data_IF_992934263094
#
_entry.id   IF_992934263094
#
_cell.length_a   1.000
_cell.length_b   1.000
_cell.length_c   1.000
_cell.angle_alpha   90.00
_cell.angle_beta   90.00
_cell.angle_gamma   90.00
#
_symmetry.space_group_name_H-M   'P 1'
#
loop_
_entity.id
_entity.type
_entity.pdbx_description
1 polymer ?
#
# COMPACT_ATOMS: atom_id res chain seq x y z
N UNK A 1 -32.71 -1.91 -15.83
CA UNK A 1 -32.49 -2.55 -14.34
C UNK A 1 -31.72 -3.87 -14.61
N UNK A 2 -30.33 -3.52 -13.78
CA UNK A 2 -29.12 -4.32 -13.98
C UNK A 2 -29.60 -5.18 -12.77
N UNK A 3 -28.94 -6.41 -13.25
CA UNK A 3 -29.47 -7.83 -12.29
C UNK A 3 -28.12 -7.38 -10.73
N UNK A 4 -28.85 -7.26 -9.69
CA UNK A 4 -28.30 -7.66 -8.27
C UNK A 4 -27.63 -8.87 -8.33
N UNK A 5 -26.00 -8.86 -8.15
CA UNK A 5 -25.02 -9.95 -7.73
C UNK A 5 -25.60 -10.27 -6.69
N UNK A 6 -26.11 -11.90 -6.57
CA UNK A 6 -26.08 -12.67 -5.30
C UNK A 6 -24.85 -13.28 -5.26
N UNK A 7 -24.23 -13.26 -3.49
CA UNK A 7 -23.62 -14.36 -3.12
C UNK A 7 -24.01 -14.64 -1.97
N UNK A 8 -23.78 -15.77 -1.75
CA UNK A 8 -24.27 -16.19 -0.17
C UNK A 8 -25.18 -16.02 0.09
N UNK A 9 -25.96 -15.49 -0.41
CA UNK A 9 -27.70 -15.20 -0.06
C UNK A 9 -27.21 -13.70 0.52
N UNK A 10 -26.66 -13.04 0.50
CA UNK A 10 -26.36 -11.47 0.60
C UNK A 10 -26.28 -10.91 0.04
N UNK A 11 -26.67 -9.36 -0.16
CA UNK A 11 -27.36 -8.19 -1.39
C UNK A 11 -25.60 -7.38 -1.30
N UNK A 12 -25.16 -7.08 -2.15
CA UNK A 12 -24.05 -5.63 -2.14
C UNK A 12 -24.27 -4.50 -3.61
N UNK A 13 -23.84 -3.60 -2.89
CA UNK A 13 -23.71 -2.48 -4.44
C UNK A 13 -22.66 -2.89 -5.22
N UNK A 14 -23.15 -2.74 -6.59
CA UNK A 14 -22.17 -2.67 -7.86
C UNK A 14 -20.73 -1.76 -7.68
N UNK A 15 -19.77 -1.85 -8.42
CA UNK A 15 -18.78 -0.92 -8.46
C UNK A 15 -18.88 0.28 -9.32
N UNK A 16 -19.44 -0.33 -10.13
CA UNK A 16 -19.66 0.16 -11.02
C UNK A 16 -20.82 1.10 -10.76
N UNK A 17 -22.20 1.25 -10.27
CA UNK A 17 -22.97 1.96 -9.66
C UNK A 17 -21.86 3.30 -8.86
N UNK A 18 -21.65 2.46 -7.85
CA UNK A 18 -20.39 3.46 -6.81
C UNK A 18 -19.58 4.39 -7.46
N UNK A 19 -18.92 4.25 -8.37
CA UNK A 19 -17.95 5.27 -9.02
C UNK A 19 -19.12 6.55 -9.88
N UNK A 20 -20.10 5.93 -10.76
CA UNK A 20 -21.12 6.37 -11.45
C UNK A 20 -21.59 7.42 -10.44
N UNK A 21 -22.13 6.99 -9.09
CA UNK A 21 -22.35 8.31 -8.66
C UNK A 21 -21.29 9.01 -7.82
N UNK A 22 -20.42 8.41 -7.53
CA UNK A 22 -19.43 9.77 -7.42
C UNK A 22 -18.90 10.14 -8.03
N UNK A 23 -18.93 9.95 -9.50
CA UNK A 23 -18.56 10.98 -10.34
C UNK A 23 -19.55 11.95 -10.78
N UNK A 24 -20.69 11.36 -10.75
CA UNK A 24 -22.07 12.49 -10.78
C UNK A 24 -21.60 13.65 -9.45
N UNK A 25 -21.42 13.35 -8.48
CA UNK A 25 -21.07 14.11 -7.52
C UNK A 25 -20.28 15.14 -7.64
N UNK A 26 -18.70 14.59 -8.25
CA UNK A 26 -17.69 15.13 -8.37
C UNK A 26 -18.48 16.64 -9.49
N UNK A 27 -18.76 15.67 -10.62
CA UNK A 27 -19.48 17.11 -11.79
C UNK A 27 -20.50 18.08 -11.11
N UNK A 28 -21.24 18.07 -9.95
CA UNK A 28 -22.42 19.00 -9.15
C UNK A 28 -21.42 19.93 -8.48
N UNK A 29 -20.61 18.93 -7.31
CA UNK A 29 -20.13 19.94 -6.61
C UNK A 29 -18.66 20.16 -6.49
N UNK A 30 -17.86 19.80 -7.12
CA UNK A 30 -16.31 19.19 -7.50
C UNK A 30 -16.01 18.50 -6.26
N UNK A 31 -16.83 17.38 -5.31
CA UNK A 31 -16.67 16.28 -4.55
C UNK A 31 -15.55 15.86 -4.88
N UNK A 32 -14.25 15.53 -4.16
CA UNK A 32 -13.85 14.71 -4.82
C UNK A 32 -13.39 13.31 -4.03
N UNK A 33 -13.05 12.39 -4.63
CA UNK A 33 -13.33 10.99 -4.12
C UNK A 33 -11.70 10.13 -4.58
N UNK A 34 -11.47 9.59 -3.89
CA UNK A 34 -9.95 9.14 -3.61
C UNK A 34 -9.41 7.13 -3.72
N UNK A 35 -8.71 6.61 -3.70
CA UNK A 35 -8.47 5.33 -3.89
C UNK A 35 -7.42 5.26 -2.88
N UNK A 36 -8.29 3.90 -2.17
CA UNK A 36 -6.77 3.63 -0.75
C UNK A 36 -7.04 1.92 -1.22
N UNK A 37 -6.15 1.20 -1.63
CA UNK A 37 -5.36 0.56 -2.33
C UNK A 37 -4.52 -0.92 -0.94
N UNK A 38 -5.43 -1.93 -1.15
CA UNK A 38 -4.53 -2.56 0.22
C UNK A 38 -4.23 -4.10 -0.48
N UNK A 39 -3.33 -5.08 0.05
CA UNK A 39 -2.82 -6.14 -0.45
C UNK A 39 -3.91 -6.90 -1.44
N UNK A 40 -4.91 -6.76 -0.95
CA UNK A 40 -6.12 -7.39 -2.22
C UNK A 40 -6.09 -7.21 -3.64
N UNK A 41 -5.18 -6.40 -3.63
CA UNK A 41 -4.80 -5.52 -5.24
C UNK A 41 -4.00 -6.42 -5.54
N UNK A 42 -3.27 -6.68 -5.31
CA UNK A 42 -2.09 -7.65 -5.38
C UNK A 42 -2.63 -8.90 -5.60
N UNK A 43 -3.31 -9.41 -4.87
CA UNK A 43 -3.87 -11.04 -4.97
C UNK A 43 -4.82 -11.08 -5.87
N UNK A 44 -5.41 -9.65 -5.89
CA UNK A 44 -6.68 -9.87 -7.25
C UNK A 44 -5.52 -10.11 -8.76
N UNK A 45 -4.52 -9.83 -8.59
CA UNK A 45 -2.98 -9.85 -10.05
C UNK A 45 -3.55 -11.48 -9.97
N UNK A 46 -2.45 -11.95 -8.78
CA UNK A 46 -1.87 -13.52 -9.29
C UNK A 46 -2.16 -13.69 -7.36
N UNK A 47 -3.26 -14.40 -6.99
CA UNK A 47 -3.17 -15.23 -5.80
C UNK A 47 -2.16 -16.28 -5.14
N UNK A 48 -1.30 -17.09 -6.44
CA UNK A 48 -0.93 -17.72 -6.32
C UNK A 48 1.19 -16.82 -5.67
N UNK A 49 1.30 -15.74 -6.33
CA UNK A 49 2.36 -14.93 -5.91
C UNK A 49 2.50 -14.15 -4.48
N UNK A 50 0.90 -13.17 -4.47
CA UNK A 50 0.95 -12.41 -4.08
C UNK A 50 0.58 -12.86 -2.34
N UNK A 51 -0.27 -14.09 -2.14
CA UNK A 51 -1.24 -13.87 -1.27
C UNK A 51 -0.25 -14.66 0.21
N UNK A 52 -0.66 -14.85 1.32
CA UNK A 52 0.05 -14.53 2.27
C UNK A 52 0.75 -16.24 2.40
N UNK A 53 0.09 -17.00 1.84
CA UNK A 53 0.42 -19.00 1.75
C UNK A 53 1.13 -18.76 0.85
N UNK A 54 1.16 -17.85 -0.29
CA UNK A 54 2.61 -18.29 -1.21
C UNK A 54 3.92 -17.59 -1.02
N UNK A 55 3.86 -16.26 -0.13
CA UNK A 55 4.70 -15.98 0.69
C UNK A 55 5.42 -16.61 1.46
N UNK A 56 4.44 -17.57 2.43
CA UNK A 56 4.56 -18.10 3.13
C UNK A 56 5.44 -20.03 2.74
N UNK A 57 5.26 -20.07 1.65
CA UNK A 57 5.63 -21.58 1.16
C UNK A 57 6.96 -21.48 0.44
N UNK A 58 6.97 -19.94 -0.54
CA UNK A 58 8.13 -19.96 -0.50
C UNK A 58 9.29 -19.49 0.35
N UNK A 59 9.25 -19.02 1.26
CA UNK A 59 10.16 -18.82 2.93
C UNK A 59 10.39 -19.95 3.29
N UNK A 60 9.48 -20.97 3.26
CA UNK A 60 9.26 -22.76 3.40
C UNK A 60 10.68 -23.34 2.83
N UNK A 61 10.68 -22.68 1.51
CA UNK A 61 11.70 -23.59 0.21
C UNK A 61 13.47 -22.92 0.47
N UNK A 62 13.80 -21.54 1.33
CA UNK A 62 14.61 -20.64 2.18
C UNK A 62 15.42 -21.59 3.24
N UNK A 63 14.50 -22.40 3.63
CA UNK A 63 15.05 -23.58 4.86
C UNK A 63 15.56 -23.18 5.97
N UNK A 64 14.95 -21.65 6.34
CA UNK A 64 15.57 -21.07 7.74
C UNK A 64 14.63 -21.86 8.34
N UNK A 65 15.12 -22.90 9.42
CA UNK A 65 14.06 -23.96 10.72
C UNK A 65 13.59 -22.78 11.43
N UNK A 66 14.27 -21.73 12.14
CA UNK A 66 14.09 -21.12 13.05
C UNK A 66 12.53 -20.14 12.73
N UNK A 67 12.13 -19.69 11.70
CA UNK A 67 11.44 -18.89 11.32
C UNK A 67 10.28 -20.05 10.57
N UNK A 68 10.75 -20.83 9.74
CA UNK A 68 9.35 -21.81 9.48
C UNK A 68 8.49 -22.40 11.12
N UNK A 69 9.28 -22.90 12.04
CA UNK A 69 8.95 -23.17 13.23
C UNK A 69 7.79 -22.05 13.96
N UNK A 70 8.06 -20.81 13.65
CA UNK A 70 7.50 -20.08 14.55
C UNK A 70 6.19 -19.38 13.51
N UNK A 71 5.93 -19.57 12.39
CA UNK A 71 4.86 -19.62 11.64
C UNK A 71 3.42 -20.61 11.81
N UNK A 72 4.53 -22.38 12.05
CA UNK A 72 3.81 -23.80 12.74
C UNK A 72 3.22 -23.48 14.16
N UNK A 73 4.37 -22.69 14.69
CA UNK A 73 3.56 -22.50 16.63
C UNK A 73 2.14 -21.49 16.66
N UNK A 74 2.68 -20.26 15.57
CA UNK A 74 1.87 -19.13 15.34
C UNK A 74 0.41 -19.57 14.93
N UNK A 75 0.47 -20.87 13.64
CA UNK A 75 -0.80 -21.10 12.91
C UNK A 75 -1.34 -20.16 11.75
N UNK A 76 -0.35 -19.76 11.37
CA UNK A 76 -0.96 -18.54 10.89
C UNK A 76 0.31 -18.71 9.22
N UNK A 77 0.05 -18.22 8.76
CA UNK A 77 0.90 -17.96 7.33
C UNK A 77 1.26 -15.88 7.19
N UNK A 78 -0.11 -15.41 8.30
CA UNK A 78 0.25 -13.83 7.80
C UNK A 78 1.68 -13.38 8.36
N UNK A 79 2.47 -12.91 7.83
CA UNK A 79 3.93 -12.52 8.61
C UNK A 79 4.24 -11.17 9.30
N UNK A 80 2.86 -10.36 9.45
CA UNK A 80 3.00 -9.42 10.15
C UNK A 80 2.43 -9.88 11.59
N UNK A 81 1.87 -10.79 11.28
CA UNK A 81 0.64 -11.32 13.08
C UNK A 81 2.12 -12.34 13.59
N UNK A 82 2.74 -12.81 12.61
CA UNK A 82 4.44 -13.11 13.59
C UNK A 82 4.58 -12.26 13.81
N UNK A 83 5.24 -11.16 13.49
CA UNK A 83 5.86 -10.39 14.02
C UNK A 83 5.38 -9.63 14.91
N UNK A 84 4.08 -9.32 15.18
CA UNK A 84 3.41 -8.51 16.26
C UNK A 84 3.54 -9.52 17.64
N UNK A 85 3.91 -10.95 17.48
CA UNK A 85 3.94 -11.70 18.55
C UNK A 85 5.49 -12.13 19.23
N UNK A 86 5.93 -11.70 18.10
CA UNK A 86 7.11 -11.70 18.59
C UNK A 86 7.92 -10.37 19.38
N UNK A 87 7.12 -9.31 18.93
CA UNK A 87 7.20 -8.07 19.56
C UNK A 87 6.56 -7.58 21.02
N UNK A 88 5.22 -8.89 20.84
CA UNK A 88 4.96 -8.60 22.04
C UNK A 88 5.67 -9.57 23.07
N UNK A 89 6.49 -10.49 22.54
CA UNK A 89 7.11 -11.29 23.66
C UNK A 89 8.14 -10.81 24.05
N UNK A 90 8.93 -9.83 23.23
CA UNK A 90 9.92 -9.13 23.22
C UNK A 90 9.77 -8.32 24.69
N UNK A 91 9.09 -7.75 24.27
CA UNK A 91 8.08 -6.50 25.42
C UNK A 91 8.02 -7.35 27.16
N UNK A 92 7.00 -8.31 26.92
CA UNK A 92 7.06 -9.05 27.62
C UNK A 92 7.89 -9.30 28.81
N UNK A 93 9.28 -10.03 28.07
CA UNK A 93 9.99 -10.48 28.61
C UNK A 93 11.02 -9.38 28.98
N UNK A 94 11.52 -8.27 28.46
CA UNK A 94 11.85 -6.93 29.37
C UNK A 94 11.21 -6.80 29.99
N UNK A 95 9.88 -6.53 30.27
CA UNK A 95 9.20 -6.33 32.07
C UNK A 95 9.27 -7.51 32.90
N UNK A 96 9.80 -8.35 32.56
CA UNK A 96 9.77 -9.42 33.33
C UNK A 96 11.00 -9.93 33.98
N UNK A 97 12.19 -9.15 33.47
CA UNK A 97 13.58 -9.85 33.90
C UNK A 97 14.15 -10.75 33.25
N UNK A 98 13.56 -11.10 31.43
CA UNK A 98 13.66 -12.47 30.75
C UNK A 98 15.35 -11.91 30.66
N UNK A 99 16.29 -13.13 30.27
CA UNK A 99 17.86 -12.69 29.79
C UNK A 99 17.59 -12.39 28.93
N UNK A 100 18.78 -11.19 28.52
CA UNK A 100 19.19 -10.40 27.58
C UNK A 100 20.05 -11.19 26.31
N UNK A 101 20.66 -12.21 26.59
CA UNK A 101 20.91 -12.41 25.65
C UNK A 101 19.74 -13.24 24.70
N UNK A 102 19.17 -13.80 25.27
CA UNK A 102 17.22 -14.75 25.18
C UNK A 102 16.57 -13.11 24.24
N UNK A 103 16.70 -12.33 24.86
CA UNK A 103 15.96 -11.43 24.18
C UNK A 103 16.51 -10.56 22.81
N UNK A 104 17.83 -10.51 23.13
CA UNK A 104 18.47 -9.72 21.81
C UNK A 104 18.58 -11.53 20.41
N UNK A 105 18.66 -12.55 20.96
CA UNK A 105 18.14 -13.80 19.83
C UNK A 105 16.66 -13.22 19.53
N UNK A 106 16.05 -12.91 19.88
CA UNK A 106 14.56 -12.67 19.41
C UNK A 106 14.37 -11.42 18.75
N UNK A 107 14.96 -10.47 18.96
CA UNK A 107 14.96 -9.38 17.74
C UNK A 107 15.90 -9.82 16.89
N UNK A 108 16.97 -10.27 16.70
CA UNK A 108 17.77 -11.13 15.59
C UNK A 108 16.77 -12.03 14.86
N UNK A 109 15.79 -12.87 15.29
CA UNK A 109 14.82 -13.35 14.44
C UNK A 109 13.82 -13.00 13.87
N UNK A 110 13.04 -11.26 14.72
CA UNK A 110 12.65 -10.55 14.22
C UNK A 110 13.12 -9.91 12.65
N UNK A 111 14.33 -9.38 13.05
CA UNK A 111 14.99 -8.78 12.24
C UNK A 111 15.05 -9.38 11.12
N UNK A 112 15.49 -11.04 10.77
CA UNK A 112 15.55 -11.90 9.92
C UNK A 112 14.19 -12.06 9.65
N UNK A 113 13.36 -12.21 10.11
CA UNK A 113 11.46 -12.51 9.55
C UNK A 113 11.59 -10.85 8.47
N UNK A 114 11.90 -9.83 8.86
CA UNK A 114 11.58 -8.95 8.33
C UNK A 114 12.50 -8.76 6.91
N UNK A 115 13.14 -9.44 7.03
CA UNK A 115 14.35 -9.00 5.77
C UNK A 115 13.90 -10.56 4.69
N UNK A 116 13.73 -11.52 5.05
CA UNK A 116 13.08 -12.72 4.99
C UNK A 116 11.59 -12.27 3.76
N UNK A 117 11.03 -11.62 4.18
CA UNK A 117 9.68 -10.75 3.96
C UNK A 117 10.17 -10.49 2.51
N UNK A 118 10.94 -9.45 2.69
CA UNK A 118 11.50 -8.42 1.54
C UNK A 118 11.82 -9.70 0.37
N UNK A 119 12.83 -10.07 0.44
CA UNK A 119 13.50 -11.42 -0.41
C UNK A 119 12.87 -12.18 -0.94
N UNK A 120 11.46 -12.59 0.06
CA UNK A 120 10.53 -13.41 -0.24
C UNK A 120 9.46 -12.84 -2.18
N UNK A 121 9.21 -11.79 -1.50
CA UNK A 121 8.81 -10.47 -2.22
C UNK A 121 9.45 -10.53 -3.78
N UNK A 122 10.30 -10.23 -3.46
CA UNK A 122 11.35 -10.24 -4.52
C UNK A 122 11.80 -10.87 -5.52
N UNK A 123 11.96 -12.23 -4.63
CA UNK A 123 11.98 -13.54 -5.96
C UNK A 123 10.49 -13.45 -6.20
N UNK A 124 9.37 -13.69 -6.00
CA UNK A 124 8.25 -14.34 -6.54
C UNK A 124 7.71 -13.44 -7.55
N UNK A 125 7.90 -11.91 -6.54
CA UNK A 125 7.55 -10.58 -7.68
C UNK A 125 8.23 -10.89 -9.29
N UNK A 126 7.36 -11.00 -10.09
CA UNK A 126 7.46 -10.94 -11.89
C UNK A 126 8.81 -10.31 -11.87
N UNK A 127 9.53 -10.58 -12.90
CA UNK A 127 10.63 -9.90 -13.28
C UNK A 127 10.67 -8.59 -14.01
N UNK A 128 9.91 -8.53 -14.92
CA UNK A 128 9.49 -7.31 -15.42
C UNK A 128 7.96 -7.45 -15.65
N UNK A 129 7.67 -5.95 -15.57
CA UNK A 129 6.47 -5.53 -16.34
C UNK A 129 5.70 -5.84 -17.67
N UNK A 130 6.97 -6.49 -18.00
CA UNK A 130 6.56 -6.93 -19.46
C UNK A 130 5.68 -8.58 -19.42
N UNK A 131 6.40 -9.34 -17.98
CA UNK A 131 5.45 -10.50 -17.85
C UNK A 131 3.51 -9.91 -17.70
N UNK A 132 3.74 -8.46 -17.48
CA UNK A 132 1.98 -8.46 -16.82
C UNK A 132 1.33 -8.45 -18.19
N UNK A 133 0.14 -9.29 -18.98
CA UNK A 133 -0.28 -9.02 -19.82
C UNK A 133 -0.72 -7.66 -20.39
N UNK A 134 -1.09 -7.48 -21.35
CA UNK A 134 -1.61 -5.99 -21.41
C UNK A 134 -2.52 -5.30 -21.58
N UNK A 135 -3.37 -6.47 -22.08
CA UNK A 135 -5.32 -6.65 -21.48
C UNK A 135 -5.28 -6.35 -20.33
N UNK A 136 -4.51 -6.84 -18.74
CA UNK A 136 -4.71 -6.64 -17.64
C UNK A 136 -4.32 -5.21 -17.12
N UNK A 137 -2.90 -4.82 -17.71
CA UNK A 137 -2.51 -3.07 -17.64
C UNK A 137 -3.69 -2.56 -18.16
N UNK A 138 -4.88 -2.62 -18.99
CA UNK A 138 -5.36 -1.58 -20.15
C UNK A 138 -6.44 -1.72 -18.46
N UNK A 139 -6.95 -2.29 -18.18
CA UNK A 139 -7.87 -2.96 -17.40
C UNK A 139 -7.62 -2.32 -15.93
N UNK A 140 -6.54 -2.38 -15.76
CA UNK A 140 -6.25 -2.02 -14.36
C UNK A 140 -6.00 -0.08 -14.28
N UNK A 141 -5.42 0.33 -15.52
CA UNK A 141 -4.95 1.56 -16.40
C UNK A 141 -6.11 2.16 -15.89
N UNK A 142 -7.48 1.76 -16.91
CA UNK A 142 -8.77 2.83 -16.32
C UNK A 142 -9.34 2.33 -15.36
N UNK A 143 -9.00 1.66 -14.59
CA UNK A 143 -9.44 1.52 -13.16
C UNK A 143 -8.88 2.52 -12.16
N UNK A 144 -7.74 2.88 -12.21
CA UNK A 144 -7.12 3.71 -11.68
C UNK A 144 -7.00 5.27 -12.26
N UNK A 145 -7.24 5.24 -13.05
CA UNK A 145 -7.73 7.00 -14.09
C UNK A 145 -8.69 8.37 -13.58
N UNK A 146 -9.63 7.70 -12.68
CA UNK A 146 -10.28 8.50 -11.81
C UNK A 146 -9.88 9.12 -10.71
N UNK A 147 -8.89 8.25 -10.54
CA UNK A 147 -8.10 8.71 -8.74
C UNK A 147 -6.83 9.42 -9.43
N UNK A 148 -6.24 9.49 -10.38
CA UNK A 148 -4.93 10.19 -10.52
C UNK A 148 -4.61 11.32 -10.47
N UNK A 149 -5.80 11.89 -10.88
CA UNK A 149 -5.81 13.57 -10.78
C UNK A 149 -6.12 14.08 -9.94
N UNK A 150 -6.04 15.16 -9.45
CA UNK A 150 -6.01 16.64 -8.83
C UNK A 150 -7.85 16.71 -9.04
N UNK A 151 -8.01 16.76 -7.98
CA UNK A 151 -8.33 16.73 -6.58
C UNK A 151 -8.09 15.36 -6.09
N UNK A 152 -8.31 14.52 -7.02
CA UNK A 152 -8.36 12.70 -6.16
C UNK A 152 -6.66 12.46 -6.25
N UNK A 153 -6.61 11.10 -5.38
CA UNK A 153 -5.32 10.38 -5.33
C UNK A 153 -5.93 9.10 -4.77
N UNK A 154 -4.33 7.90 -4.97
CA UNK A 154 -4.52 7.13 -4.79
C UNK A 154 -3.18 6.70 -3.55
N UNK A 155 -3.86 6.12 -2.87
CA UNK A 155 -3.17 5.64 -1.19
C UNK A 155 -2.73 4.49 -1.44
N UNK A 156 -1.73 3.84 -1.74
CA UNK A 156 -1.41 1.93 -1.67
C UNK A 156 -0.67 1.88 -0.17
N UNK A 157 -1.02 0.92 0.62
CA UNK A 157 -0.37 -0.08 1.37
C UNK A 157 0.40 -1.39 1.24
N UNK A 158 0.51 -1.33 -0.53
CA UNK A 158 0.91 -2.49 -1.14
C UNK A 158 2.74 -1.91 -1.22
N UNK A 159 3.32 -3.43 -1.13
CA UNK A 159 4.93 -2.91 -0.73
C UNK A 159 5.49 -3.08 -2.64
N UNK A 160 4.64 -4.19 -3.24
CA UNK A 160 4.93 -4.48 -4.78
C UNK A 160 4.81 -3.77 -5.51
N UNK A 161 5.62 -3.95 -6.94
CA UNK A 161 5.87 -2.56 -7.82
C UNK A 161 4.63 -2.78 -8.83
N UNK A 162 3.67 -3.81 -8.92
CA UNK A 162 2.25 -3.78 -9.97
C UNK A 162 1.66 -2.54 -9.93
N UNK A 163 1.39 -1.45 -8.79
CA UNK A 163 1.10 -0.06 -9.13
C UNK A 163 2.03 0.38 -9.40
N UNK A 164 3.18 0.74 -9.66
CA UNK A 164 4.29 1.22 -9.94
C UNK A 164 4.30 1.27 -11.87
N UNK A 165 4.50 -0.38 -11.99
CA UNK A 165 4.00 -0.45 -13.07
C UNK A 165 2.97 -0.48 -14.24
N UNK A 166 1.99 -0.48 -13.21
CA UNK A 166 0.64 0.32 -14.25
C UNK A 166 0.86 1.35 -14.44
N UNK A 167 1.01 2.66 -13.66
CA UNK A 167 0.73 4.06 -13.90
C UNK A 167 2.46 4.52 -14.94
N UNK A 168 3.39 3.47 -15.14
CA UNK A 168 4.57 3.83 -15.81
C UNK A 168 3.99 3.19 -17.32
N UNK A 169 3.12 2.09 -17.34
CA UNK A 169 2.73 1.63 -18.71
C UNK A 169 1.79 1.86 -19.52
N UNK A 170 0.59 2.26 -18.23
CA UNK A 170 -0.84 2.37 -19.19
C UNK A 170 -0.27 4.11 -19.74
N UNK A 171 -1.16 4.23 -21.19
CA UNK A 171 -0.94 5.33 -21.86
C UNK A 171 -1.64 6.16 -21.20
N UNK A 172 -1.59 7.28 -21.16
CA UNK A 172 -2.19 8.54 -20.11
C UNK A 172 -2.01 8.40 -18.87
N UNK A 173 -1.37 7.59 -17.67
CA UNK A 173 -1.32 7.42 -16.45
C UNK A 173 -0.23 8.34 -15.79
N UNK A 174 1.09 8.36 -16.89
CA UNK A 174 2.27 8.86 -16.94
C UNK A 174 1.87 9.83 -17.16
N UNK A 175 1.26 10.53 -17.88
CA UNK A 175 1.35 12.27 -17.51
C UNK A 175 0.26 12.92 -16.81
N UNK A 176 -0.52 12.36 -15.89
CA UNK A 176 -1.43 12.40 -14.90
C UNK A 176 -1.48 12.47 -13.30
N UNK A 177 -0.36 11.48 -13.22
CA UNK A 177 -0.19 10.29 -11.75
C UNK A 177 1.45 10.85 -11.69
N UNK A 178 1.11 11.20 -10.01
CA UNK A 178 2.51 11.84 -9.86
C UNK A 178 3.01 11.58 -8.47
N UNK A 179 4.06 11.00 -8.22
CA UNK A 179 4.17 10.09 -6.87
C UNK A 179 5.28 11.45 -6.34
N UNK A 180 5.44 11.96 -6.64
CA UNK A 180 6.15 13.15 -5.58
C UNK A 180 7.97 13.04 -5.67
N UNK A 181 8.40 12.01 -6.98
CA UNK A 181 9.41 11.95 -7.20
C UNK A 181 10.04 12.79 -8.21
N UNK A 182 11.17 13.53 -8.30
CA UNK A 182 11.79 14.19 -9.33
C UNK A 182 13.31 13.35 -9.24
N UNK A 183 13.76 14.25 -10.85
CA UNK A 183 15.39 14.33 -10.56
C UNK A 183 15.51 15.97 -9.75
N UNK A 184 16.44 16.07 -8.78
CA UNK A 184 16.95 16.93 -8.37
C UNK A 184 17.62 18.34 -9.30
N UNK A 185 17.23 19.05 -9.28
CA UNK A 185 17.90 20.37 -10.19
C UNK A 185 18.90 21.14 -9.88
N UNK A 186 20.60 21.10 -9.72
CA UNK A 186 21.41 21.93 -9.49
C UNK A 186 21.36 23.09 -9.57
N UNK A 187 21.19 23.96 -10.29
CA UNK A 187 21.07 25.35 -10.77
C UNK A 187 19.82 25.75 -11.75
N UNK A 188 19.24 26.89 -11.82
CA UNK A 188 19.18 27.53 -12.50
C UNK A 188 19.63 27.81 -13.74
N UNK A 189 20.43 27.75 -15.00
CA UNK A 189 21.33 28.19 -15.75
C UNK A 189 20.21 29.47 -16.56
N UNK A 190 19.15 29.43 -16.61
CA UNK A 190 18.34 29.97 -17.58
C UNK A 190 16.47 29.83 -17.17
N UNK A 191 16.03 30.35 -17.71
CA UNK A 191 14.37 30.03 -17.48
C UNK A 191 13.81 28.80 -18.36
N UNK A 192 14.82 28.27 -19.25
CA UNK A 192 14.13 27.10 -20.00
C UNK A 192 15.46 26.04 -19.82
N UNK A 193 16.42 26.48 -18.93
CA UNK A 193 17.63 24.94 -19.09
C UNK A 193 18.08 24.90 -17.56
N UNK A 194 17.57 23.40 -16.78
CA UNK A 194 17.95 23.06 -15.77
C UNK A 194 18.28 21.79 -16.21
N UNK A 195 19.73 22.13 -14.88
CA UNK A 195 21.01 20.73 -15.72
C UNK A 195 20.62 19.84 -14.19
N UNK A 196 20.55 18.52 -14.12
CA UNK A 196 20.32 17.63 -13.20
C UNK A 196 21.39 17.28 -12.50
N UNK A 197 21.72 17.46 -11.28
CA UNK A 197 22.40 17.11 -10.80
C UNK A 197 23.18 15.45 -10.60
N UNK A 198 22.47 15.05 -10.85
CA UNK A 198 22.66 13.40 -10.53
C UNK A 198 21.25 12.60 -11.25
N UNK A 199 21.38 11.15 -11.53
CA UNK A 199 20.46 10.19 -12.08
C UNK A 199 19.72 9.81 -11.36
N UNK A 200 19.46 10.30 -10.07
CA UNK A 200 18.99 9.87 -8.73
C UNK A 200 17.17 10.41 -8.86
N UNK A 201 16.19 9.55 -8.52
CA UNK A 201 14.97 10.58 -8.28
C UNK A 201 14.72 10.26 -6.91
N UNK A 202 14.25 11.77 -6.75
CA UNK A 202 14.09 12.10 -5.04
C UNK A 202 12.96 12.83 -5.12
N UNK A 203 12.43 12.15 -3.66
CA UNK A 203 10.86 12.83 -3.26
C UNK A 203 11.35 14.22 -2.63
N UNK A 204 10.04 14.97 -2.98
CA UNK A 204 9.82 16.48 -2.44
C UNK A 204 9.81 17.50 -3.36
N UNK A 205 10.21 17.38 -4.66
CA UNK A 205 10.37 18.69 -5.46
C UNK A 205 9.30 18.76 -6.19
N UNK A 206 8.29 17.78 -5.93
CA UNK A 206 7.02 17.88 -7.21
C UNK A 206 5.34 17.36 -5.92
N UNK A 207 5.55 17.65 -4.30
CA UNK A 207 5.07 17.07 -3.11
C UNK A 207 3.60 17.87 -4.09
N UNK A 208 3.73 19.34 -4.11
CA UNK A 208 2.31 19.99 -4.46
C UNK A 208 1.51 19.13 -5.26
N UNK A 209 2.24 18.81 -6.64
CA UNK A 209 1.44 17.68 -7.42
C UNK A 209 1.05 16.08 -7.46
N UNK A 210 1.63 16.02 -6.35
CA UNK A 210 1.65 14.10 -5.53
C UNK A 210 0.16 14.45 -5.70
N UNK A 211 -0.13 13.00 -6.38
CA UNK A 211 -1.24 12.24 -6.14
C UNK A 211 -1.59 10.48 -5.94
N UNK A 212 -0.03 10.16 -6.36
CA UNK A 212 0.11 8.60 -5.66
C UNK A 212 1.02 8.41 -4.24
N UNK A 213 0.69 7.77 -3.82
CA UNK A 213 1.18 7.74 -1.89
C UNK A 213 0.95 6.47 -1.55
N UNK A 214 2.56 6.35 -0.91
CA UNK A 214 3.14 4.59 -0.65
C UNK A 214 3.06 4.93 0.66
N UNK A 215 1.71 4.75 1.58
CA UNK A 215 1.60 4.98 2.88
C UNK A 215 2.59 3.42 3.56
N UNK A 216 2.61 2.94 2.95
CA UNK A 216 3.33 1.75 4.29
C UNK A 216 4.53 1.31 3.06
N UNK A 217 5.15 2.59 2.61
CA UNK A 217 6.18 2.19 1.35
C UNK A 217 6.30 1.17 0.65
N UNK A 218 7.35 1.15 -0.74
CA UNK A 218 7.47 -0.09 -1.65
C UNK A 218 8.71 -0.12 -1.82
N UNK A 219 8.93 -1.51 -3.12
CA UNK A 219 10.15 -1.99 -2.96
C UNK A 219 11.27 -0.91 -3.66
N UNK A 220 10.65 -0.44 -4.73
CA UNK A 220 11.38 0.52 -5.03
C UNK A 220 11.76 1.91 -4.79
N UNK A 221 11.04 2.10 -3.23
CA UNK A 221 11.28 2.90 -2.59
C UNK A 221 12.61 2.84 -1.07
N UNK A 222 13.75 3.64 -1.38
CA UNK A 222 14.85 3.72 -0.38
C UNK A 222 15.17 4.68 0.65
N UNK A 223 15.34 4.73 1.58
CA UNK A 223 15.93 5.82 2.43
C UNK A 223 17.79 6.24 2.28
N UNK A 224 18.04 6.94 2.16
CA UNK A 224 19.42 7.36 1.93
C UNK A 224 20.31 7.90 2.85
N UNK A 225 19.36 7.90 4.63
CA UNK A 225 19.40 9.33 5.57
C UNK A 225 19.73 10.42 5.01
N UNK A 226 19.80 11.12 3.69
CA UNK A 226 19.50 12.15 3.76
C UNK A 226 18.54 12.78 2.60
N UNK A 227 17.79 11.20 2.02
CA UNK A 227 16.98 11.52 1.14
C UNK A 227 15.96 10.50 0.56
N UNK A 228 15.25 10.62 0.61
CA UNK A 228 14.00 9.91 -0.17
C UNK A 228 14.21 8.92 -1.80
N UNK A 229 14.68 7.88 -2.01
CA UNK A 229 14.88 8.15 -3.07
C UNK A 229 14.29 6.60 -3.78
N UNK A 230 14.33 6.71 -5.43
CA UNK A 230 13.07 6.12 -6.03
C UNK A 230 13.58 5.28 -6.88
N UNK A 231 13.57 4.03 -7.24
CA UNK A 231 14.55 3.10 -8.19
C UNK A 231 13.69 3.48 -9.22
N UNK A 232 14.09 3.01 -10.51
CA UNK A 232 13.57 2.96 -11.89
C UNK A 232 14.48 1.87 -12.95
N UNK A 233 13.56 1.73 -13.69
CA UNK A 233 14.09 1.23 -14.83
C UNK A 233 15.31 2.17 -15.65
N UNK A 234 16.54 1.54 -15.84
CA UNK A 234 17.64 2.17 -16.84
C UNK A 234 18.03 1.81 -17.89
N UNK A 235 18.80 1.95 -18.85
CA UNK A 235 19.18 1.63 -20.25
C UNK A 235 19.57 -0.06 -20.02
N UNK A 236 19.02 -1.26 -20.52
CA UNK A 236 19.42 -2.14 -20.13
C UNK A 236 19.16 -3.38 -18.68
N UNK A 237 18.46 -2.64 -18.12
CA UNK A 237 18.36 -3.50 -16.64
C UNK A 237 17.05 -2.86 -16.02
N UNK A 238 16.52 -4.19 -15.75
CA UNK A 238 15.53 -3.93 -14.58
C UNK A 238 14.93 -3.57 -13.61
N UNK A 239 14.12 -2.40 -13.07
CA UNK A 239 14.00 -2.22 -11.92
C UNK A 239 14.08 -3.47 -10.65
N UNK A 240 14.01 -4.19 -10.78
CA UNK A 240 14.03 -5.57 -9.62
C UNK A 240 15.32 -5.70 -9.95
N UNK A 241 16.13 -5.58 -11.05
CA UNK A 241 17.96 -6.08 -10.93
C UNK A 241 18.31 -4.94 -9.69
N UNK A 242 18.01 -3.68 -10.35
CA UNK A 242 18.41 -2.53 -9.38
C UNK A 242 18.11 -2.81 -7.79
N UNK A 243 16.52 -2.98 -7.73
CA UNK A 243 16.24 -3.37 -5.99
C UNK A 243 17.34 -4.54 -5.43
N UNK A 244 17.59 -5.43 -6.62
CA UNK A 244 18.25 -6.79 -5.88
C UNK A 244 19.83 -6.13 -5.24
N UNK A 245 20.15 -5.38 -6.22
CA UNK A 245 21.49 -4.92 -5.95
C UNK A 245 21.83 -4.18 -4.54
N UNK A 246 20.53 -3.43 -4.60
CA UNK A 246 20.53 -2.63 -3.01
C UNK A 246 20.39 -3.56 -2.05
N UNK A 247 19.30 -4.65 -1.98
CA UNK A 247 19.24 -5.43 -1.10
C UNK A 247 20.72 -6.08 -0.64
N UNK A 248 21.38 -6.65 -1.74
CA UNK A 248 22.77 -7.28 -1.49
C UNK A 248 23.80 -6.12 -0.75
N UNK A 249 23.41 -5.10 -0.96
CA UNK A 249 24.24 -4.21 -0.23
C UNK A 249 23.98 -3.68 1.10
N UNK A 250 22.99 -4.07 1.53
CA UNK A 250 22.33 -4.09 2.95
C UNK A 250 21.45 -2.91 2.87
N UNK A 251 20.80 -2.24 1.54
CA UNK A 251 20.28 -1.36 1.42
C UNK A 251 18.68 -1.85 1.43
N UNK A 252 17.50 -1.71 2.42
CA UNK A 252 16.52 -2.38 1.87
C UNK A 252 15.34 -1.08 2.14
N UNK A 253 14.47 -1.83 1.27
CA UNK A 253 13.22 -0.46 0.70
C UNK A 253 12.58 -0.03 2.01
N UNK A 254 11.90 1.11 2.33
CA UNK A 254 11.28 1.70 3.11
C UNK A 254 9.73 0.95 3.22
N UNK A 255 9.60 0.43 4.21
CA UNK A 255 8.99 -0.74 4.31
C UNK A 255 8.57 -0.99 5.55
N UNK A 256 7.12 -0.85 5.87
CA UNK A 256 6.16 -0.64 7.46
C UNK A 256 5.62 -1.62 7.56
N UNK A 257 6.59 -2.99 8.58
CA UNK A 257 6.31 -4.40 8.50
C UNK A 257 5.30 -4.79 10.28
N UNK A 258 5.48 -3.72 10.87
CA UNK A 258 5.00 -4.00 12.40
C UNK A 258 4.16 -4.49 12.28
N UNK A 259 3.92 -5.18 13.38
CA UNK A 259 2.70 -5.88 13.35
C UNK A 259 1.62 -5.11 14.14
N UNK A 260 1.63 -4.38 15.04
CA UNK A 260 0.70 -3.49 15.62
C UNK A 260 0.96 -2.14 14.71
N UNK A 261 -0.79 -1.54 15.11
CA UNK A 261 -0.70 -0.01 14.31
C UNK A 261 0.33 0.73 14.88
N UNK A 262 -0.09 1.04 15.92
CA UNK A 262 0.79 1.84 17.31
C UNK A 262 2.30 1.74 16.86
N UNK A 263 2.75 1.02 16.43
CA UNK A 263 4.28 0.57 15.73
C UNK A 263 4.20 0.90 14.47
N UNK A 264 3.49 0.65 13.93
CA UNK A 264 3.47 1.06 11.99
C UNK A 264 3.66 2.84 11.98
N UNK A 265 2.40 3.18 13.25
CA UNK A 265 2.26 4.65 13.19
C UNK A 265 3.92 5.31 13.28
N UNK A 266 4.34 5.14 14.61
CA UNK A 266 5.82 5.28 14.91
C UNK A 266 6.73 5.35 14.03
N UNK A 267 6.76 3.90 13.14
CA UNK A 267 7.39 4.06 11.83
C UNK A 267 7.47 4.81 11.09
N UNK A 268 6.10 5.35 10.61
CA UNK A 268 5.77 6.04 9.64
C UNK A 268 6.01 7.53 9.92
N UNK A 269 5.65 7.98 11.18
CA UNK A 269 6.44 9.17 11.52
C UNK A 269 7.56 9.53 11.77
N UNK A 270 8.92 8.44 11.88
CA UNK A 270 10.29 8.75 11.81
C UNK A 270 10.07 8.92 10.35
N UNK A 271 9.96 8.31 8.97
CA UNK A 271 10.42 8.76 7.88
C UNK A 271 9.53 10.02 7.27
N UNK A 272 10.18 10.38 6.64
CA UNK A 272 9.96 11.89 6.26
C UNK A 272 8.45 11.92 5.24
N UNK A 273 8.49 10.83 4.37
CA UNK A 273 8.29 10.76 3.26
C UNK A 273 6.48 9.83 3.54
N UNK A 274 6.96 8.80 4.34
CA UNK A 274 5.94 8.10 5.02
C UNK A 274 5.23 9.06 5.90
N UNK A 275 5.13 9.58 6.56
CA UNK A 275 4.81 11.08 7.33
C UNK A 275 3.84 11.92 6.29
N UNK A 276 4.62 12.41 5.15
CA UNK A 276 3.97 13.20 4.46
C UNK A 276 2.73 12.17 4.05
N UNK A 277 2.61 10.95 3.55
CA UNK A 277 1.59 9.87 3.11
C UNK A 277 -0.01 10.24 4.33
N UNK A 278 0.81 9.75 5.41
CA UNK A 278 -0.16 9.67 6.47
C UNK A 278 -0.77 11.03 6.36
N UNK A 279 -0.12 12.40 6.68
CA UNK A 279 -0.52 13.08 6.85
C UNK A 279 -1.64 13.81 5.52
N UNK A 280 -1.41 13.46 4.01
CA UNK A 280 -1.99 13.58 3.40
C UNK A 280 -3.78 12.73 3.56
N UNK A 281 -3.56 11.58 3.69
CA UNK A 281 -4.31 10.44 4.94
C UNK A 281 -5.43 11.50 5.44
N UNK A 282 -4.50 12.26 6.45
CA UNK A 282 -5.63 13.12 7.57
C UNK A 282 -6.53 14.41 6.79
N UNK A 283 -6.01 14.43 5.88
CA UNK A 283 -6.24 15.77 4.86
C UNK A 283 -7.29 15.43 3.78
N UNK A 284 -7.65 14.03 3.50
CA UNK A 284 -8.41 13.78 2.27
C UNK A 284 -10.13 14.81 2.59
N UNK A 285 -10.93 14.77 1.50
CA UNK A 285 -12.44 15.28 1.50
C UNK A 285 -13.04 14.63 0.39
N UNK A 286 -14.44 14.53 0.89
CA UNK A 286 -15.05 13.67 -0.33
C UNK A 286 -15.45 12.16 0.14
N UNK A 287 -15.20 11.98 -0.81
CA UNK A 287 -15.27 10.03 -0.66
C UNK A 287 -13.97 9.25 -0.82
N UNK A 288 -13.54 7.93 0.03
CA UNK A 288 -12.84 7.14 -0.02
C UNK A 288 -13.37 6.18 -0.58
N UNK A 289 -12.88 5.32 -1.88
CA UNK A 289 -13.34 3.97 -2.03
C UNK A 289 -11.39 2.88 -1.62
N UNK A 290 -12.22 1.99 -0.61
CA UNK A 290 -11.28 1.16 -0.42
C UNK A 290 -11.47 -0.38 -0.90
N UNK A 291 -10.15 -1.12 -1.82
CA UNK A 291 -9.81 -2.22 -2.55
C UNK A 291 -8.70 -2.79 -2.03
N UNK A 292 -9.28 -4.01 -1.33
CA UNK A 292 -8.39 -4.77 -1.03
C UNK A 292 -7.87 -4.64 0.06
N UNK A 293 -8.58 -4.00 0.77
CA UNK A 293 -7.86 -3.37 1.93
C UNK A 293 -8.80 -3.44 3.41
N UNK A 294 -8.50 -4.27 4.63
CA UNK A 294 -9.27 -4.82 5.19
C UNK A 294 -9.63 -4.17 7.10
N UNK A 295 -8.96 -3.05 6.70
CA UNK A 295 -9.19 -2.78 8.17
C UNK A 295 -9.08 -3.53 9.24
N UNK A 296 -8.20 -4.49 9.22
CA UNK A 296 -7.89 -4.95 10.48
C UNK A 296 -7.33 -4.50 11.93
N UNK A 297 -7.07 -5.44 12.96
CA UNK A 297 -6.32 -4.67 14.06
C UNK A 297 -5.03 -4.29 13.31
N UNK A 298 -4.03 -4.50 12.82
CA UNK A 298 -2.54 -4.07 12.51
C UNK A 298 -2.76 -2.45 12.01
N UNK A 299 -4.06 -2.20 11.57
CA UNK A 299 -4.13 -1.07 10.58
C UNK A 299 -5.03 0.27 11.14
N UNK A 300 -5.15 0.23 12.33
CA UNK A 300 -5.80 0.82 13.01
C UNK A 300 -5.98 2.36 12.96
N UNK A 301 -4.05 2.36 13.12
CA UNK A 301 -3.39 3.75 12.07
C UNK A 301 -4.54 4.67 11.25
N UNK A 302 -5.01 3.96 9.61
CA UNK A 302 -5.19 4.34 9.06
C UNK A 302 -7.06 4.60 9.42
N UNK A 303 -7.56 3.53 10.18
CA UNK A 303 -8.73 3.72 10.82
C UNK A 303 -8.89 5.26 11.26
N UNK A 304 -7.58 5.47 12.32
CA UNK A 304 -7.64 6.53 13.20
C UNK A 304 -7.22 7.89 12.04
N UNK A 305 -6.82 8.11 10.95
CA UNK A 305 -6.52 9.08 10.06
C UNK A 305 -7.82 9.68 9.09
N UNK A 306 -8.71 8.76 8.67
CA UNK A 306 -9.53 8.69 8.21
C UNK A 306 -10.66 9.14 9.52
N UNK A 307 -10.89 8.93 10.36
CA UNK A 307 -11.54 9.65 11.32
C UNK A 307 -11.35 11.16 11.48
N UNK A 308 -10.15 11.50 11.55
CA UNK A 308 -9.22 12.83 11.54
C UNK A 308 -9.73 13.84 10.71
N UNK A 309 -9.33 13.00 8.79
CA UNK A 309 -10.05 13.16 7.60
C UNK A 309 -11.77 13.66 7.82
N UNK A 310 -12.65 13.41 8.81
CA UNK A 310 -13.44 13.16 8.65
C UNK A 310 -14.26 14.34 9.95
N UNK A 311 -13.33 14.75 10.93
CA UNK A 311 -14.03 15.71 11.20
C UNK A 311 -14.02 17.22 10.68
N UNK A 312 -15.17 18.26 11.48
CA UNK A 312 -15.02 19.66 10.77
C UNK A 312 -16.11 19.93 10.01
N UNK A 313 -16.09 20.53 8.78
CA UNK A 313 -17.32 21.18 8.28
C UNK A 313 -17.31 20.05 7.02
N UNK A 314 -18.90 19.47 7.10
CA UNK A 314 -19.18 18.66 6.17
C UNK A 314 -18.79 19.07 4.68
N UNK A 315 -18.82 20.19 4.36
CA UNK A 315 -18.19 20.63 2.68
C UNK A 315 -16.48 20.16 2.69
N UNK A 316 -15.79 20.11 3.65
CA UNK A 316 -14.96 20.12 3.98
C UNK A 316 -13.84 19.25 4.73
N UNK A 317 -14.43 18.09 5.03
CA UNK A 317 -14.20 16.65 5.23
C UNK A 317 -14.05 15.50 4.41
N UNK A 318 -14.09 14.35 4.97
CA UNK A 318 -14.31 12.92 4.52
C UNK A 318 -15.64 12.90 4.99
N UNK A 319 -16.85 12.55 3.71
CA UNK A 319 -18.05 11.93 4.03
C UNK A 319 -18.55 10.51 4.19
N UNK A 320 -18.26 9.88 3.33
CA UNK A 320 -18.21 8.33 2.86
C UNK A 320 -16.76 7.76 2.55
N UNK A 321 -16.77 6.46 3.06
CA UNK A 321 -15.90 5.20 2.79
C UNK A 321 -16.53 4.28 2.23
N UNK A 322 -16.45 3.63 0.50
CA UNK A 322 -17.02 2.96 0.37
C UNK A 322 -15.51 1.85 0.20
N UNK A 323 -16.30 0.65 0.95
CA UNK A 323 -15.50 -0.64 1.41
C UNK A 323 -15.72 -1.99 0.22
N UNK A 324 -14.92 -2.35 -0.60
CA UNK A 324 -14.66 -3.48 -1.30
C UNK A 324 -14.41 -4.52 -0.52
N UNK A 325 -15.51 -5.71 -0.61
CA UNK A 325 -16.06 -6.52 0.32
C UNK A 325 -15.85 -8.15 -0.68
N UNK A 326 -15.50 -9.47 -0.33
CA UNK A 326 -15.35 -10.30 -1.10
C UNK A 326 -15.71 -11.98 -0.34
N UNK A 327 -16.57 -11.51 0.53
CA UNK A 327 -17.34 -12.13 1.28
C UNK A 327 -18.41 -11.66 2.50
N UNK A 328 -19.00 -12.60 2.91
CA UNK A 328 -19.96 -12.12 3.90
C UNK A 328 -19.18 -11.87 5.41
N UNK A 329 -17.90 -12.75 5.79
CA UNK A 329 -17.38 -12.24 6.93
C UNK A 329 -16.66 -10.78 6.83
N UNK A 330 -16.14 -10.73 5.44
CA UNK A 330 -15.43 -9.25 5.29
C UNK A 330 -16.71 -8.03 5.52
N UNK A 331 -18.23 -8.29 5.45
CA UNK A 331 -18.88 -7.12 5.56
C UNK A 331 -18.83 -7.29 7.02
N UNK A 332 -19.75 -8.20 7.66
CA UNK A 332 -19.32 -8.44 9.40
C UNK A 332 -18.62 -7.67 9.80
N UNK A 333 -17.28 -8.09 9.53
CA UNK A 333 -15.72 -7.17 10.36
C UNK A 333 -16.32 -5.75 9.93
N UNK A 334 -16.53 -5.71 8.50
CA UNK A 334 -16.76 -3.91 8.64
C UNK A 334 -17.70 -3.51 9.16
N UNK A 335 -18.65 -4.22 9.41
CA UNK A 335 -20.36 -3.51 10.31
C UNK A 335 -19.49 -3.26 11.52
N UNK A 336 -18.81 -4.27 12.02
CA UNK A 336 -18.24 -4.07 13.78
C UNK A 336 -17.09 -2.83 14.05
N UNK A 337 -16.28 -2.50 12.74
CA UNK A 337 -16.02 -1.21 12.55
C UNK A 337 -16.88 0.37 12.12
N UNK A 338 -18.08 0.14 12.17
CA UNK A 338 -18.81 0.96 11.51
C UNK A 338 -19.45 2.21 12.81
N UNK A 339 -19.21 1.36 14.11
CA UNK A 339 -19.24 2.55 15.47
C UNK A 339 -18.69 3.18 15.79
N UNK A 340 -17.05 2.69 14.87
CA UNK A 340 -15.97 3.68 15.58
C UNK A 340 -15.36 4.63 14.43
N UNK A 341 -16.46 4.56 13.20
CA UNK A 341 -15.89 5.57 11.78
C UNK A 341 -16.92 7.10 12.33
N UNK A 342 -16.34 8.12 12.02
CA UNK A 342 -17.02 9.56 12.06
C UNK A 342 -17.24 10.19 10.68
N UNK A 343 -17.39 8.91 9.40
CA UNK A 343 -17.99 8.58 8.44
C UNK A 343 -19.26 7.90 7.67
N UNK A 344 -20.00 8.31 6.80
CA UNK A 344 -20.72 7.18 6.52
C UNK A 344 -19.50 5.79 5.47
N UNK A 345 -19.66 4.67 6.31
CA UNK A 345 -19.18 3.43 5.56
C UNK A 345 -20.27 2.85 4.44
N UNK A 346 -19.91 2.52 3.53
CA UNK A 346 -21.00 1.46 2.58
C UNK A 346 -19.93 0.39 2.16
N UNK A 347 -20.86 -0.74 1.78
CA UNK A 347 -19.95 -1.99 1.03
C UNK A 347 -20.12 -1.89 0.18
N UNK A 348 -19.33 -2.51 -1.02
CA UNK A 348 -19.79 -3.09 -2.40
C UNK A 348 -19.02 -4.07 -3.14
N UNK A 349 -19.46 -5.02 -3.69
CA UNK A 349 -18.83 -6.32 -4.03
C UNK A 349 -17.87 -6.13 -5.08
N UNK A 350 -16.59 -6.32 -4.33
CA UNK A 350 -14.69 -6.22 -4.83
C UNK A 350 -14.81 -6.74 -5.90
N UNK A 351 -15.43 -7.77 -6.25
CA UNK A 351 -15.34 -9.06 -7.84
C UNK A 351 -16.43 -8.07 -9.03
N UNK A 352 -16.87 -7.19 -8.84
CA UNK A 352 -17.46 -6.10 -9.70
C UNK A 352 -15.98 -5.43 -10.40
N UNK A 353 -15.07 -5.04 -9.52
CA UNK A 353 -14.17 -4.07 -9.99
C UNK A 353 -13.25 -4.74 -10.98
N UNK A 354 -13.35 -4.14 -12.73
CA UNK A 354 -12.54 -4.55 -13.59
C UNK A 354 -10.87 -4.39 -13.30
N UNK A 355 -10.62 -4.80 -12.37
CA UNK A 355 -9.07 -4.50 -11.76
C UNK A 355 -7.99 -5.36 -12.81
N UNK A 356 -8.18 -6.55 -12.69
CA UNK A 356 -7.16 -7.10 -13.69
C UNK A 356 -7.84 -7.83 -14.88
N UNK A 357 -8.75 -8.42 -14.91
CA UNK A 357 -9.21 -9.55 -15.53
C UNK A 357 -10.71 -8.81 -16.06
#
# INVERSE_FOLDING_TARGET
>A
MAKKVILDGEYFDDYLKVIDKLKRRADKDSSPFHLLLGNGFSIAYDKEIFSYNALFKEMERGKNPDLVKLFKVTNTSNFEIVMQQLDTLIKLGESFGANDDFLEELRKIRTQLKLELINTIDRLHPECVFDIPEGSIQKCGDFLKPYSSKPNSIISTNYDLLLYWVLMRYNGLSSIANDGFSYPYEERMNEDDFIRSNDTLVWGGMTDEQTVFYLHGALHLFDDNSDIIKEKYRDGQYIKQEIEKRINNNQYPIFVTEGDGDQKLQHIMHNGYLSNCYTHLKQIKGSLITLGFSFGESDRHILKALNEAARGDVRNRLNSVYVGVFSAEDKERIEKIRGQCFFKVNTFDARTVPLWK
#
